data_IF_151542638367
#
_entry.id   IF_151542638367
#
_cell.length_a   1.000
_cell.length_b   1.000
_cell.length_c   1.000
_cell.angle_alpha   90.00
_cell.angle_beta   90.00
_cell.angle_gamma   90.00
#
_symmetry.space_group_name_H-M   'P 1'
#
loop_
_entity.id
_entity.type
_entity.pdbx_description
1 polymer ?
#
# COMPACT_ATOMS: atom_id res chain seq x y z
N UNK A 1 -12.23 32.43 -31.53
CA UNK A 1 -12.87 33.31 -31.23
C UNK A 1 -12.80 33.92 -29.66
N UNK A 2 -12.20 35.22 -29.41
CA UNK A 2 -12.65 36.19 -28.49
C UNK A 2 -12.35 36.00 -27.14
N UNK A 3 -11.19 35.88 -26.33
CA UNK A 3 -10.80 37.24 -26.10
C UNK A 3 -11.35 38.04 -25.03
N UNK A 4 -10.85 38.75 -24.32
CA UNK A 4 -11.00 40.24 -23.44
C UNK A 4 -10.45 39.86 -21.59
N UNK A 5 -8.93 39.89 -21.34
CA UNK A 5 -9.14 41.23 -20.98
C UNK A 5 -9.32 42.14 -20.27
N UNK A 6 -8.75 42.58 -18.95
CA UNK A 6 -8.83 43.77 -18.89
C UNK A 6 -8.97 43.88 -17.00
N UNK A 7 -7.75 44.80 -16.90
CA UNK A 7 -7.08 45.73 -16.95
C UNK A 7 -7.24 46.68 -15.59
N UNK A 8 -6.04 46.74 -15.00
CA UNK A 8 -5.43 47.80 -14.19
C UNK A 8 -6.38 48.95 -13.79
N UNK A 9 -5.23 49.87 -12.95
CA UNK A 9 -4.66 50.54 -11.54
C UNK A 9 -5.48 51.61 -11.26
N UNK A 10 -4.97 52.00 -10.03
CA UNK A 10 -5.26 53.38 -9.19
C UNK A 10 -4.77 53.64 -8.15
N UNK A 11 -3.07 54.55 -8.74
CA UNK A 11 -2.42 55.05 -7.88
C UNK A 11 -3.62 55.78 -7.32
N UNK A 12 -3.91 56.40 -5.81
CA UNK A 12 -3.53 57.82 -5.85
C UNK A 12 -2.63 58.08 -4.84
N UNK A 13 -1.51 59.31 -4.62
CA UNK A 13 -0.60 59.61 -4.10
C UNK A 13 -1.25 60.69 -3.23
N UNK A 14 -0.35 61.14 -2.10
CA UNK A 14 -0.63 62.58 -1.33
C UNK A 14 -1.17 62.52 0.18
N UNK A 15 -0.32 63.29 1.72
CA UNK A 15 0.10 64.18 1.95
C UNK A 15 0.19 64.02 2.99
N UNK A 16 1.33 63.77 4.23
CA UNK A 16 1.89 64.56 4.25
C UNK A 16 1.17 65.73 5.43
N UNK A 17 2.28 65.21 6.90
CA UNK A 17 2.09 66.19 7.87
C UNK A 17 2.72 65.90 9.06
N UNK A 18 3.68 66.80 9.13
CA UNK A 18 4.98 66.60 9.99
C UNK A 18 4.29 67.49 11.16
N UNK A 19 4.60 66.58 12.43
CA UNK A 19 3.90 66.88 13.98
C UNK A 19 5.68 66.28 14.67
N UNK A 20 5.76 67.17 15.23
CA UNK A 20 7.05 67.81 16.64
C UNK A 20 7.47 66.49 17.10
N UNK A 21 8.61 66.19 17.98
CA UNK A 21 9.18 65.78 18.82
C UNK A 21 8.54 65.58 19.91
N UNK A 22 8.21 64.90 20.85
CA UNK A 22 8.54 64.69 22.37
C UNK A 22 9.33 62.96 22.44
N UNK A 23 10.90 63.65 22.79
CA UNK A 23 11.59 62.54 23.77
C UNK A 23 11.14 62.26 25.09
N UNK A 24 10.15 61.18 24.73
CA UNK A 24 10.28 60.05 25.92
C UNK A 24 10.54 58.50 25.45
N UNK A 25 11.56 58.27 26.44
CA UNK A 25 12.56 57.36 26.62
C UNK A 25 10.72 56.36 26.55
N UNK A 26 10.74 55.16 25.73
CA UNK A 26 9.33 54.50 25.94
C UNK A 26 9.75 53.63 27.01
N UNK A 27 8.73 52.83 28.18
CA UNK A 27 8.58 51.88 29.04
C UNK A 27 9.34 50.59 28.33
N UNK A 28 10.77 49.96 29.00
CA UNK A 28 10.89 48.74 28.49
C UNK A 28 9.88 47.62 28.19
N UNK A 29 9.86 46.45 27.43
CA UNK A 29 8.62 46.10 26.75
C UNK A 29 8.47 45.05 28.23
N UNK A 30 7.46 44.71 28.50
CA UNK A 30 7.23 43.74 29.48
C UNK A 30 7.96 42.43 29.18
N UNK A 31 8.32 41.62 30.43
CA UNK A 31 9.00 40.27 29.85
C UNK A 31 7.55 39.34 29.36
N UNK A 32 8.56 38.21 28.02
CA UNK A 32 7.60 37.44 27.55
C UNK A 32 7.33 36.46 28.34
N UNK A 33 6.13 35.80 27.80
CA UNK A 33 5.31 34.98 28.99
C UNK A 33 6.00 33.90 29.29
N UNK A 34 6.41 33.39 30.23
CA UNK A 34 7.01 32.13 30.44
C UNK A 34 6.47 30.64 29.42
N UNK A 35 7.30 30.77 28.65
CA UNK A 35 7.53 29.53 27.68
C UNK A 35 6.73 28.28 28.28
N UNK A 36 5.59 27.91 27.88
CA UNK A 36 5.01 26.60 28.34
C UNK A 36 5.99 25.60 28.31
N UNK A 37 6.13 24.60 29.49
CA UNK A 37 6.86 24.05 30.39
C UNK A 37 6.44 22.61 29.29
N UNK A 38 7.15 21.25 28.31
CA UNK A 38 7.22 20.62 27.51
C UNK A 38 5.86 19.82 28.68
N UNK A 39 4.93 19.55 28.27
CA UNK A 39 3.93 18.93 29.04
C UNK A 39 4.67 17.73 28.43
N UNK A 40 4.80 16.66 29.33
CA UNK A 40 5.37 15.45 29.66
C UNK A 40 4.42 14.45 28.36
N UNK A 41 4.26 13.77 27.78
CA UNK A 41 3.81 12.70 27.40
C UNK A 41 3.03 12.05 27.70
N UNK A 42 1.53 12.08 28.07
CA UNK A 42 0.86 11.57 28.91
C UNK A 42 1.26 9.78 28.54
N UNK A 43 1.27 9.02 29.94
CA UNK A 43 1.61 7.59 29.70
C UNK A 43 0.45 6.76 28.19
N UNK A 44 0.84 6.83 27.36
CA UNK A 44 0.67 5.58 26.36
C UNK A 44 -0.42 4.46 27.42
N UNK A 45 -1.85 4.24 27.02
CA UNK A 45 -2.04 3.08 27.52
C UNK A 45 -1.50 2.08 26.94
N UNK A 46 -0.98 1.22 27.86
CA UNK A 46 -0.17 -0.10 27.96
C UNK A 46 -1.58 -0.64 26.87
N UNK A 47 -0.89 -1.01 25.53
CA UNK A 47 -1.91 -1.86 25.20
C UNK A 47 -1.96 -3.00 25.32
N UNK A 48 -2.97 -3.53 25.68
CA UNK A 48 -3.81 -5.00 26.47
C UNK A 48 -2.76 -5.83 25.58
N UNK A 49 -2.31 -6.93 26.35
CA UNK A 49 -1.73 -8.24 24.72
C UNK A 49 -3.19 -8.69 24.47
N UNK A 50 -3.11 -8.32 23.42
CA UNK A 50 -3.70 -8.63 22.22
C UNK A 50 -3.75 -10.66 22.83
N UNK A 51 -4.72 -11.50 22.77
CA UNK A 51 -4.30 -12.62 23.22
C UNK A 51 -3.81 -12.83 21.65
N UNK A 52 -2.83 -13.38 21.24
CA UNK A 52 -2.15 -13.91 19.63
C UNK A 52 -3.20 -14.71 18.98
N UNK A 53 -3.81 -14.19 18.41
CA UNK A 53 -4.51 -15.25 17.32
C UNK A 53 -3.91 -15.73 16.82
N UNK A 54 -4.17 -17.25 16.81
CA UNK A 54 -3.19 -18.04 15.84
C UNK A 54 -3.05 -17.19 14.45
N UNK A 55 -1.80 -17.40 14.33
CA UNK A 55 -1.43 -16.58 12.73
C UNK A 55 -2.25 -17.63 11.58
N UNK A 56 -2.38 -16.85 10.85
CA UNK A 56 -2.36 -17.70 9.07
C UNK A 56 -0.96 -18.09 9.11
N UNK A 57 -0.79 -19.25 8.87
CA UNK A 57 0.85 -19.74 8.05
C UNK A 57 0.62 -20.06 7.01
N UNK A 58 1.39 -19.73 5.96
CA UNK A 58 1.52 -20.19 4.75
C UNK A 58 2.02 -21.73 4.38
N UNK A 59 1.76 -22.57 3.39
CA UNK A 59 1.79 -23.55 3.36
C UNK A 59 2.27 -24.07 1.86
N UNK A 60 2.00 -23.35 0.69
CA UNK A 60 2.30 -23.56 -0.35
C UNK A 60 1.59 -22.44 -1.30
N UNK A 61 2.21 -21.98 -2.75
CA UNK A 61 1.72 -21.70 -3.40
C UNK A 61 1.85 -22.44 -4.78
N UNK A 62 0.82 -22.68 -5.93
CA UNK A 62 0.93 -23.89 -6.80
C UNK A 62 0.63 -22.73 -7.96
N UNK A 63 1.49 -22.93 -9.25
CA UNK A 63 0.71 -21.97 -10.47
C UNK A 63 0.04 -23.55 -11.49
N UNK A 64 -0.80 -22.54 -12.10
CA UNK A 64 -1.30 -23.31 -13.51
C UNK A 64 -2.21 -22.31 -14.21
N UNK A 65 -2.29 -22.62 -15.59
CA UNK A 65 -2.92 -22.09 -16.12
C UNK A 65 -4.19 -21.75 -16.45
N UNK A 66 -5.22 -22.66 -15.24
CA UNK A 66 -6.36 -22.59 -15.11
C UNK A 66 -6.69 -23.54 -13.66
N UNK A 67 -8.10 -22.85 -13.40
CA UNK A 67 -8.89 -23.48 -11.74
C UNK A 67 -9.62 -24.23 -12.19
N UNK A 68 -10.35 -24.98 -11.18
CA UNK A 68 -11.44 -26.20 -11.25
C UNK A 68 -12.70 -24.34 -10.79
N UNK A 69 -14.04 -24.98 -10.92
CA UNK A 69 -14.97 -23.82 -10.73
C UNK A 69 -15.49 -23.26 -9.35
N UNK A 70 -14.80 -23.79 -8.66
CA UNK A 70 -14.79 -23.52 -7.34
C UNK A 70 -13.37 -22.67 -6.97
N UNK A 71 -12.17 -22.82 -7.67
CA UNK A 71 -11.36 -21.60 -7.79
C UNK A 71 -9.81 -22.32 -6.58
N UNK A 72 -10.57 -23.39 -6.04
CA UNK A 72 -9.43 -24.14 -4.74
C UNK A 72 -8.55 -25.07 -5.24
N UNK A 73 -8.86 -25.14 -6.58
CA UNK A 73 -7.49 -26.56 -7.19
C UNK A 73 -6.90 -26.10 -8.79
N UNK A 74 -5.92 -26.60 -8.72
CA UNK A 74 -5.79 -26.39 -10.56
C UNK A 74 -6.68 -27.06 -10.97
N UNK A 75 -6.85 -26.66 -12.63
CA UNK A 75 -7.85 -27.98 -13.52
C UNK A 75 -6.51 -28.54 -14.25
N UNK A 76 -5.16 -28.23 -13.97
CA UNK A 76 -3.80 -29.41 -14.54
C UNK A 76 -3.10 -29.56 -13.35
N UNK A 77 -1.82 -30.20 -13.72
CA UNK A 77 -0.90 -30.41 -12.98
C UNK A 77 -0.01 -28.81 -12.89
N UNK A 78 0.73 -28.43 -11.66
CA UNK A 78 1.27 -27.53 -11.25
C UNK A 78 2.13 -27.17 -12.42
N UNK A 79 2.32 -25.90 -13.21
CA UNK A 79 3.43 -25.69 -14.20
C UNK A 79 4.17 -24.57 -13.30
N UNK A 80 5.41 -24.30 -14.34
CA UNK A 80 6.40 -22.95 -14.36
C UNK A 80 6.55 -22.76 -15.43
N UNK A 81 5.50 -22.91 -16.64
CA UNK A 81 6.19 -22.36 -17.55
C UNK A 81 4.92 -22.11 -18.10
N UNK A 82 4.46 -21.31 -19.12
CA UNK A 82 3.47 -20.23 -19.60
C UNK A 82 3.57 -19.93 -20.88
N UNK A 83 2.43 -19.95 -22.03
CA UNK A 83 2.14 -19.55 -23.22
C UNK A 83 2.28 -17.81 -22.75
N UNK A 84 2.03 -16.90 -23.47
CA UNK A 84 1.79 -15.69 -23.67
C UNK A 84 0.33 -15.40 -23.90
N UNK A 85 -0.17 -15.99 -24.24
CA UNK A 85 -1.82 -15.97 -24.24
C UNK A 85 -2.16 -16.33 -23.15
N UNK A 86 -1.56 -16.96 -21.74
CA UNK A 86 -2.49 -17.77 -20.68
C UNK A 86 -2.72 -16.50 -19.69
N UNK A 87 -3.86 -17.22 -18.90
CA UNK A 87 -4.23 -16.43 -17.46
C UNK A 87 -3.18 -17.28 -16.78
N UNK A 88 -2.35 -16.52 -16.19
CA UNK A 88 -1.76 -17.26 -14.91
C UNK A 88 -2.56 -17.18 -13.36
N UNK A 89 -2.49 -18.64 -12.88
CA UNK A 89 -2.74 -18.79 -11.71
C UNK A 89 -2.03 -18.74 -10.57
N UNK A 90 -2.47 -18.46 -9.43
CA UNK A 90 -1.18 -18.79 -8.12
C UNK A 90 -2.45 -19.09 -7.31
N UNK A 91 -2.45 -20.30 -6.93
CA UNK A 91 -3.22 -20.84 -5.53
C UNK A 91 -2.11 -20.37 -4.18
N UNK A 92 -2.97 -19.74 -3.96
CA UNK A 92 -2.16 -19.77 -2.32
C UNK A 92 -2.64 -20.65 -1.32
N UNK A 93 -1.85 -22.22 -0.52
CA UNK A 93 -2.24 -22.92 0.33
C UNK A 93 -2.07 -22.03 1.66
N UNK A 94 -2.61 -21.85 2.78
CA UNK A 94 -2.72 -21.53 4.07
C UNK A 94 -3.16 -22.37 5.23
N UNK A 95 -2.71 -22.01 6.32
CA UNK A 95 -3.29 -22.84 6.94
C UNK A 95 -3.48 -21.79 8.83
N UNK A 96 -4.24 -21.83 9.13
CA UNK A 96 -4.89 -21.19 9.87
C UNK A 96 -5.41 -21.86 11.48
N UNK A 97 -4.67 -21.23 12.74
CA UNK A 97 -5.45 -22.10 14.08
C UNK A 97 -6.89 -21.13 14.44
N UNK A 98 -7.54 -20.17 13.58
CA UNK A 98 -8.23 -19.14 14.02
C UNK A 98 -8.88 -18.77 13.03
N UNK A 99 -10.07 -18.50 13.14
CA UNK A 99 -10.72 -17.81 12.25
C UNK A 99 -10.75 -16.12 11.97
N UNK A 100 -9.60 -15.82 12.56
CA UNK A 100 -9.19 -14.09 12.81
C UNK A 100 -8.88 -13.99 11.10
N UNK A 101 -9.01 -12.53 10.76
CA UNK A 101 -8.99 -11.89 9.38
C UNK A 101 -7.55 -11.64 9.21
N UNK A 102 -6.95 -12.28 8.02
CA UNK A 102 -5.65 -11.91 7.43
C UNK A 102 -5.20 -11.48 6.48
N UNK A 103 -5.14 -10.65 5.86
CA UNK A 103 -4.61 -10.31 4.29
C UNK A 103 -3.51 -10.89 3.68
N UNK A 104 -3.69 -11.95 2.66
CA UNK A 104 -2.81 -12.36 1.57
C UNK A 104 -2.63 -11.38 0.61
N UNK A 105 -1.59 -11.07 0.04
CA UNK A 105 -1.14 -10.50 -0.88
C UNK A 105 -0.11 -11.03 -1.79
N UNK A 106 -0.44 -11.10 -3.24
CA UNK A 106 -0.04 -11.56 -3.97
C UNK A 106 0.65 -10.11 -5.08
N UNK A 107 2.48 -10.63 -4.83
CA UNK A 107 2.91 -9.58 -6.08
C UNK A 107 3.75 -10.27 -7.21
N UNK A 108 3.17 -9.60 -8.33
CA UNK A 108 3.63 -9.98 -9.67
C UNK A 108 5.23 -9.12 -9.94
N UNK A 109 5.80 -9.90 -10.47
CA UNK A 109 6.97 -9.49 -11.34
C UNK A 109 8.15 -9.77 -12.66
N UNK A 110 8.16 -8.79 -13.15
CA UNK A 110 8.71 -9.28 -14.46
C UNK A 110 10.64 -8.82 -14.29
N UNK A 111 11.55 -9.66 -14.81
CA UNK A 111 12.52 -9.70 -15.01
C UNK A 111 13.10 -8.93 -13.63
N UNK A 112 12.61 -9.80 -12.20
CA UNK A 112 12.84 -9.53 -10.83
C UNK A 112 12.32 -8.37 -10.14
N UNK A 113 12.29 -6.93 -11.01
CA UNK A 113 11.99 -5.94 -10.43
C UNK A 113 10.94 -4.96 -11.28
N UNK A 114 10.70 -5.30 -12.07
CA UNK A 114 9.09 -4.74 -12.42
C UNK A 114 8.64 -5.26 -12.37
N UNK A 115 7.32 -4.52 -11.50
CA UNK A 115 6.04 -4.48 -11.15
C UNK A 115 4.95 -4.95 -12.32
N UNK A 116 4.50 -6.21 -12.11
CA UNK A 116 3.47 -6.49 -13.45
C UNK A 116 2.14 -6.60 -12.81
N UNK A 117 1.29 -6.75 -11.53
CA UNK A 117 0.43 -6.67 -10.58
C UNK A 117 0.70 -6.73 -9.17
N UNK A 118 0.17 -6.12 -8.00
CA UNK A 118 -0.35 -6.83 -7.25
C UNK A 118 -1.78 -6.97 -6.71
N UNK A 119 -2.23 -7.54 -5.86
CA UNK A 119 -3.81 -8.24 -5.42
C UNK A 119 -3.56 -8.76 -3.77
N UNK A 120 -4.23 -8.46 -3.24
CA UNK A 120 -4.95 -8.64 -1.76
C UNK A 120 -6.34 -9.41 -1.95
N UNK A 121 -6.31 -10.16 -0.93
CA UNK A 121 -7.78 -10.78 -0.44
C UNK A 121 -7.50 -11.40 0.54
N UNK A 122 -8.63 -10.64 1.72
CA UNK A 122 -8.74 -10.69 3.12
C UNK A 122 -9.84 -12.19 3.29
N UNK A 123 -8.89 -13.25 3.87
CA UNK A 123 -9.26 -14.50 4.57
C UNK A 123 -9.68 -14.53 6.11
N UNK A 124 -10.48 -15.12 6.31
CA UNK A 124 -11.02 -15.32 7.72
C UNK A 124 -11.19 -17.09 7.65
N UNK A 125 -10.65 -17.79 7.38
CA UNK A 125 -10.76 -19.29 7.99
C UNK A 125 -10.32 -19.93 9.16
N UNK A 126 -10.53 -20.97 9.77
CA UNK A 126 -10.10 -21.65 10.31
C UNK A 126 -9.73 -23.23 9.72
N UNK A 127 -8.13 -23.60 9.98
CA UNK A 127 -8.22 -24.55 9.26
C UNK A 127 -7.03 -24.04 7.71
N UNK A 128 -7.30 -25.52 7.28
CA UNK A 128 -6.29 -25.18 5.70
C UNK A 128 -7.67 -24.21 4.40
N UNK A 129 -6.77 -23.19 4.24
CA UNK A 129 -7.26 -22.85 3.20
C UNK A 129 -6.69 -22.47 1.87
N UNK A 130 -7.65 -22.23 0.56
CA UNK A 130 -7.26 -21.78 -0.26
C UNK A 130 -7.57 -20.45 -1.07
N UNK A 131 -6.50 -19.78 -1.36
CA UNK A 131 -6.78 -18.04 -1.78
C UNK A 131 -6.42 -18.22 -3.47
N UNK A 132 -7.29 -17.80 -4.19
CA UNK A 132 -6.95 -17.83 -5.51
C UNK A 132 -6.41 -16.28 -6.12
N UNK A 133 -5.53 -16.41 -6.81
CA UNK A 133 -4.73 -15.26 -7.46
C UNK A 133 -4.66 -15.37 -8.65
N UNK A 134 -4.72 -14.21 -10.13
CA UNK A 134 -4.53 -14.82 -11.22
C UNK A 134 -3.71 -13.25 -12.07
N UNK A 135 -3.56 -13.33 -12.86
CA UNK A 135 -3.17 -12.40 -13.97
C UNK A 135 -3.47 -12.61 -15.27
N UNK A 136 -4.05 -11.77 -15.94
CA UNK A 136 -4.41 -12.02 -17.56
C UNK A 136 -3.83 -10.60 -18.34
N UNK A 137 -3.09 -10.93 -19.64
CA UNK A 137 -3.04 -9.73 -19.86
C UNK A 137 -3.20 -10.11 -22.07
N UNK A 138 -4.41 -9.36 -22.11
CA UNK A 138 -4.83 -9.32 -23.56
C UNK A 138 -4.31 -9.72 -24.73
N UNK A 139 -3.30 -8.55 -24.62
CA UNK A 139 -2.23 -8.10 -25.58
C UNK A 139 -1.18 -9.41 -25.83
N UNK A 140 -1.22 -10.33 -24.31
CA UNK A 140 -0.23 -11.37 -24.39
C UNK A 140 1.53 -10.79 -23.24
N UNK A 141 2.00 -11.80 -22.56
CA UNK A 141 2.80 -11.35 -21.97
C UNK A 141 4.37 -11.30 -22.56
N UNK A 142 5.27 -10.86 -22.28
CA UNK A 142 6.47 -10.81 -22.66
C UNK A 142 7.28 -11.88 -22.51
N UNK A 143 8.19 -12.72 -23.31
CA UNK A 143 8.88 -13.87 -23.00
C UNK A 143 9.45 -13.40 -22.45
N UNK A 144 9.72 -14.30 -21.01
CA UNK A 144 10.73 -13.91 -20.09
C UNK A 144 10.89 -14.99 -18.75
N UNK A 145 11.11 -14.35 -17.84
CA UNK A 145 11.32 -14.46 -16.33
C UNK A 145 10.29 -13.85 -15.16
N UNK A 146 9.75 -14.58 -14.49
CA UNK A 146 8.19 -13.99 -13.85
C UNK A 146 8.77 -14.38 -12.65
N UNK A 147 7.95 -13.81 -11.63
CA UNK A 147 7.78 -14.13 -9.93
C UNK A 147 6.79 -14.02 -9.57
N UNK A 148 6.25 -14.52 -8.77
CA UNK A 148 5.29 -14.16 -7.70
C UNK A 148 5.36 -14.06 -6.27
N UNK A 149 5.13 -13.26 -5.77
CA UNK A 149 5.90 -13.00 -4.10
C UNK A 149 4.25 -13.00 -3.16
N UNK A 150 4.35 -14.16 -2.25
CA UNK A 150 3.42 -14.13 -1.70
C UNK A 150 3.77 -13.78 -0.28
N UNK A 151 2.45 -12.27 0.75
CA UNK A 151 2.85 -12.20 1.57
C UNK A 151 1.62 -12.21 2.92
N UNK A 152 1.84 -12.50 3.53
CA UNK A 152 0.54 -12.49 4.89
C UNK A 152 0.79 -11.09 5.76
N UNK A 153 -0.06 -10.39 6.20
CA UNK A 153 -0.26 -9.15 6.62
C UNK A 153 0.82 -8.59 6.50
N UNK A 154 1.65 -7.87 5.27
CA UNK A 154 2.29 -7.49 4.77
C UNK A 154 4.08 -7.89 4.69
N UNK A 155 4.21 -9.10 5.81
CA UNK A 155 5.36 -9.71 5.61
C UNK A 155 5.13 -10.82 4.73
N UNK A 156 6.63 -10.94 3.47
CA UNK A 156 6.50 -11.90 2.51
C UNK A 156 6.68 -13.64 3.26
N UNK A 157 6.06 -14.55 2.60
CA UNK A 157 6.20 -16.08 3.48
C UNK A 157 6.50 -16.79 2.40
N UNK A 158 6.71 -16.31 0.94
CA UNK A 158 6.80 -17.09 -0.07
C UNK A 158 6.90 -16.64 -1.37
N UNK A 159 7.60 -17.37 -2.18
CA UNK A 159 7.78 -16.81 -3.36
C UNK A 159 7.56 -17.79 -4.53
N UNK A 160 7.62 -17.88 -5.88
CA UNK A 160 7.19 -18.81 -7.28
C UNK A 160 8.00 -17.97 -8.03
N UNK A 161 8.97 -18.75 -8.73
CA UNK A 161 9.41 -18.20 -10.22
C UNK A 161 8.48 -18.82 -11.31
N UNK A 162 8.46 -18.19 -12.37
CA UNK A 162 7.66 -19.34 -13.52
C UNK A 162 8.72 -18.30 -14.77
N UNK A 163 8.52 -19.03 -15.98
CA UNK A 163 8.95 -18.62 -17.50
C UNK A 163 7.83 -18.48 -18.02
N UNK A 164 7.74 -17.20 -19.16
CA UNK A 164 6.60 -17.40 -20.04
C UNK A 164 7.56 -17.52 -21.45
N UNK A 165 7.06 -18.15 -22.42
CA UNK A 165 7.73 -18.96 -23.64
C UNK A 165 7.00 -18.75 -24.68
#
# INVERSE_FOLDING_TARGET
MISIRNGNPLLIAMAGALALAACGNPPPPPPPPPKPAPTAPAPTPAATPATAAAATTFVAVDLGNGVNASGNALSGAPSTTFSPKDTIYALVKTSSGSASPSTISAKWTFGGSTLVNESNRQVAAAGDSVTEFHISKPDGWPAGKYSVAISIDGKQVGSKDFEVK
#
